data_IF_652340271331
#
_entry.id   IF_652340271331
#
_cell.length_a   1.000
_cell.length_b   1.000
_cell.length_c   1.000
_cell.angle_alpha   90.00
_cell.angle_beta   90.00
_cell.angle_gamma   90.00
#
_symmetry.space_group_name_H-M   'P 1'
#
loop_
_entity.id
_entity.type
_entity.pdbx_description
1 polymer ?
#
# COMPACT_ATOMS: atom_id res chain seq x y z
N UNK A 1 -2.01 11.71 7.71
CA UNK A 1 -0.72 11.58 7.03
C UNK A 1 -0.42 10.26 6.23
N UNK A 2 -0.55 9.13 7.27
CA UNK A 2 0.15 8.00 6.27
C UNK A 2 -0.41 7.37 5.19
N UNK A 3 -1.91 7.29 5.29
CA UNK A 3 -2.82 7.02 4.14
C UNK A 3 -2.24 8.10 2.93
N UNK A 4 -2.01 9.25 2.97
CA UNK A 4 -1.84 10.19 1.95
C UNK A 4 -0.67 10.25 0.77
N UNK A 5 0.47 9.72 1.89
CA UNK A 5 1.80 9.16 1.42
C UNK A 5 1.76 7.83 0.65
N UNK A 6 0.98 6.82 1.14
CA UNK A 6 0.77 5.32 0.62
C UNK A 6 -0.11 5.78 -0.42
N UNK A 7 -1.15 6.66 -0.77
CA UNK A 7 -2.08 6.75 -1.70
C UNK A 7 -1.24 8.16 -3.35
N UNK A 8 -0.03 8.98 -2.66
CA UNK A 8 0.61 9.17 -3.27
C UNK A 8 1.67 8.65 -4.23
N UNK A 9 2.58 7.75 -3.50
CA UNK A 9 3.62 6.51 -4.04
C UNK A 9 3.17 5.66 -4.91
N UNK A 10 1.54 5.01 -4.72
CA UNK A 10 0.66 4.29 -5.68
C UNK A 10 0.08 5.06 -7.08
N UNK A 11 -0.09 6.22 -6.54
CA UNK A 11 -0.06 7.33 -8.13
C UNK A 11 1.04 7.76 -8.44
N UNK A 12 2.28 7.62 -7.97
CA UNK A 12 3.71 8.37 -9.04
C UNK A 12 4.05 6.89 -9.55
N UNK A 13 4.24 5.83 -8.99
CA UNK A 13 4.30 4.27 -9.71
C UNK A 13 3.01 4.03 -10.54
N UNK A 14 2.30 5.03 -10.96
CA UNK A 14 1.00 4.01 -11.57
C UNK A 14 0.57 2.77 -11.07
N UNK A 15 0.66 2.41 -9.70
CA UNK A 15 0.06 1.02 -9.23
C UNK A 15 -1.52 1.41 -8.79
N UNK A 16 -2.27 0.54 -9.19
CA UNK A 16 -3.63 0.36 -9.01
C UNK A 16 -3.68 -0.17 -7.36
N UNK A 17 -5.07 0.07 -6.52
CA UNK A 17 -4.87 -1.23 -5.56
C UNK A 17 -5.51 -2.56 -6.15
N UNK A 18 -5.76 -2.91 -6.91
CA UNK A 18 -6.11 -4.27 -6.94
C UNK A 18 -4.53 -4.93 -7.54
N UNK A 19 -3.61 -4.04 -8.11
CA UNK A 19 -2.29 -4.72 -8.12
C UNK A 19 -1.47 -4.82 -7.09
N UNK A 20 -2.08 -3.96 -6.03
CA UNK A 20 -1.66 -3.79 -4.63
C UNK A 20 -1.81 -4.91 -3.98
N UNK A 21 -2.97 -5.27 -4.46
CA UNK A 21 -3.49 -6.25 -3.43
C UNK A 21 -2.95 -7.71 -4.05
N UNK A 22 -2.82 -8.03 -5.30
CA UNK A 22 -2.51 -9.06 -5.80
C UNK A 22 -0.75 -9.34 -5.78
N UNK A 23 0.15 -7.61 -5.82
CA UNK A 23 1.38 -8.14 -5.10
C UNK A 23 2.06 -8.26 -3.85
N UNK A 24 0.66 -8.14 -2.94
CA UNK A 24 0.67 -8.40 -1.18
C UNK A 24 0.20 -10.03 -1.11
N UNK A 25 -0.44 -10.41 -1.83
CA UNK A 25 -0.89 -11.51 -2.40
C UNK A 25 0.47 -12.44 -2.28
N UNK A 26 1.30 -11.97 -3.06
CA UNK A 26 2.23 -12.75 -3.88
C UNK A 26 3.27 -12.92 -2.38
N UNK A 27 3.37 -11.82 -1.42
CA UNK A 27 4.23 -12.24 -0.44
C UNK A 27 3.67 -12.70 0.69
N UNK A 28 2.25 -13.55 0.89
CA UNK A 28 1.69 -14.23 1.37
C UNK A 28 0.52 -12.63 2.36
N UNK A 29 0.37 -11.90 2.02
CA UNK A 29 -0.55 -10.68 2.42
C UNK A 29 -1.82 -11.11 2.00
N UNK A 30 -2.61 -11.41 2.26
CA UNK A 30 -4.46 -11.69 1.20
C UNK A 30 -5.00 -10.07 1.75
N UNK A 31 -4.71 -9.25 0.53
CA UNK A 31 -5.45 -8.27 0.92
C UNK A 31 -6.25 -7.80 -0.53
N UNK A 32 -7.58 -7.36 0.09
CA UNK A 32 -8.19 -7.41 -1.51
C UNK A 32 -8.50 -5.76 -1.76
N UNK A 33 -8.56 -5.07 -2.95
CA UNK A 33 -8.78 -3.90 -3.22
C UNK A 33 -9.48 -3.18 -2.51
N UNK A 34 -10.75 -3.37 -2.00
CA UNK A 34 -11.95 -2.79 -0.78
C UNK A 34 -11.34 -2.92 0.30
N UNK A 35 -10.29 -4.39 0.73
CA UNK A 35 -9.54 -3.80 2.40
C UNK A 35 -8.56 -3.21 2.04
N UNK A 36 -7.75 -3.02 1.70
CA UNK A 36 -6.97 -2.14 1.36
C UNK A 36 -7.12 -0.35 1.15
N UNK A 37 -8.62 -0.30 0.84
CA UNK A 37 -9.21 1.18 0.31
C UNK A 37 -9.84 1.32 2.17
N UNK A 38 -10.49 0.56 2.51
CA UNK A 38 -11.09 0.57 3.97
C UNK A 38 -10.10 1.08 4.57
N UNK A 39 -8.95 0.36 4.96
CA UNK A 39 -7.88 -0.04 5.77
C UNK A 39 -7.05 1.56 5.74
N UNK A 40 -6.70 1.46 4.36
CA UNK A 40 -6.11 3.36 4.07
C UNK A 40 -6.86 4.36 4.36
N UNK A 41 -8.31 4.42 3.89
CA UNK A 41 -9.44 5.15 4.28
C UNK A 41 -9.18 5.59 5.97
N UNK A 42 -9.70 4.57 6.86
CA UNK A 42 -9.73 4.62 8.10
C UNK A 42 -8.23 5.33 8.69
N UNK A 43 -6.90 4.85 8.18
CA UNK A 43 -6.17 5.32 8.56
C UNK A 43 -5.15 4.89 9.81
N UNK A 44 -5.87 3.67 10.29
CA UNK A 44 -5.60 2.79 11.25
C UNK A 44 -4.99 1.44 10.58
N UNK A 45 -3.50 1.72 9.76
CA UNK A 45 -2.61 0.47 9.37
C UNK A 45 -1.48 0.77 10.40
N UNK A 46 -1.11 -0.48 10.59
CA UNK A 46 0.60 -0.38 10.96
C UNK A 46 1.99 -0.17 10.29
N UNK A 47 2.85 0.23 10.90
CA UNK A 47 4.18 0.43 10.30
C UNK A 47 4.51 -0.93 9.27
N UNK A 48 4.27 -1.97 9.92
CA UNK A 48 4.51 -2.95 9.22
C UNK A 48 3.51 -3.61 8.21
N UNK A 49 2.53 -3.43 8.00
CA UNK A 49 1.69 -3.04 6.68
C UNK A 49 2.70 -2.27 5.52
N UNK A 50 2.39 -0.91 6.28
CA UNK A 50 3.29 -0.20 5.24
C UNK A 50 4.36 -0.73 4.93
N UNK A 51 5.51 -1.34 5.34
CA UNK A 51 6.52 -1.79 4.86
C UNK A 51 5.92 -3.16 3.63
N UNK A 52 5.31 -3.84 3.99
CA UNK A 52 4.36 -5.06 3.21
C UNK A 52 3.96 -4.35 1.90
N UNK A 53 3.35 -3.28 1.85
CA UNK A 53 2.81 -2.33 1.21
C UNK A 53 4.18 -2.17 -0.10
N UNK A 54 5.88 -1.52 0.33
CA UNK A 54 6.40 -1.49 -0.27
C UNK A 54 7.21 -2.13 -0.67
N UNK A 55 7.40 -3.38 0.15
CA UNK A 55 7.78 -4.70 -0.39
C UNK A 55 7.17 -5.17 -2.01
N UNK A 56 5.68 -4.87 -1.25
CA UNK A 56 4.61 -5.28 -2.74
C UNK A 56 5.10 -4.87 -4.03
N UNK A 57 5.23 -3.42 -3.86
CA UNK A 57 5.53 -2.53 -5.03
C UNK A 57 7.03 -2.22 -5.15
N UNK A 58 7.90 -2.91 -4.71
CA UNK A 58 9.57 -2.73 -4.86
C UNK A 58 9.30 -1.95 -4.41
N UNK A 59 9.24 -0.33 -3.54
CA UNK A 59 9.56 0.64 -3.30
C UNK A 59 10.41 0.37 -2.35
N UNK A 60 11.96 0.87 -2.39
CA UNK A 60 12.65 1.22 -1.59
C UNK A 60 12.99 1.88 -0.62
N UNK A 61 12.26 3.74 -1.07
CA UNK A 61 12.03 4.48 -0.55
C UNK A 61 10.50 5.03 -1.19
N UNK A 62 9.65 6.21 0.16
CA UNK A 62 8.41 6.85 0.56
C UNK A 62 9.13 8.00 0.62
N UNK A 63 8.59 8.58 -0.56
CA UNK A 63 9.16 10.28 0.05
C UNK A 63 7.97 10.80 1.08
N UNK A 64 7.92 11.74 1.92
CA UNK A 64 7.23 12.34 2.73
C UNK A 64 7.51 13.74 2.00
N UNK A 65 5.95 14.17 1.53
CA UNK A 65 6.30 15.74 1.18
C UNK A 65 5.23 16.23 2.05
#
# INVERSE_FOLDING_TARGET
MAKNILKGELKRRGITYAQLAERLEKIGVKETERNLNNKISRGGFSAAFLFQCMLAIEAKEIRLV
#
